data_IF_277986983241
#
_entry.id   IF_277986983241
#
_cell.length_a   1.000
_cell.length_b   1.000
_cell.length_c   1.000
_cell.angle_alpha   90.00
_cell.angle_beta   90.00
_cell.angle_gamma   90.00
#
_symmetry.space_group_name_H-M   'P 1'
#
loop_
_entity.id
_entity.type
_entity.pdbx_description
1 polymer ?
#
# COMPACT_ATOMS: atom_id res chain seq x y z
N UNK A 1 20.81 5.44 3.11
CA UNK A 1 19.73 6.62 3.18
C UNK A 1 18.28 5.48 3.34
N UNK A 2 16.92 5.87 3.94
CA UNK A 2 16.07 5.50 4.13
C UNK A 2 15.08 5.16 3.20
N UNK A 3 14.82 3.98 2.67
CA UNK A 3 13.99 3.97 1.23
C UNK A 3 12.72 3.58 1.48
N UNK A 4 11.24 4.18 1.42
CA UNK A 4 9.82 3.76 1.37
C UNK A 4 9.15 3.36 -0.01
N UNK A 5 8.42 2.00 0.18
CA UNK A 5 8.52 1.46 -1.26
C UNK A 5 9.40 1.79 -2.41
N UNK A 6 10.75 1.19 -2.26
CA UNK A 6 11.75 1.35 -2.88
C UNK A 6 12.49 3.06 -3.47
N UNK A 7 11.78 3.75 -2.67
CA UNK A 7 11.64 5.23 -3.08
C UNK A 7 12.27 6.34 -1.96
N UNK A 8 13.64 6.55 -2.37
CA UNK A 8 13.90 7.95 -1.49
C UNK A 8 13.43 8.72 -1.00
N UNK A 9 13.25 9.62 -0.29
CA UNK A 9 12.50 10.73 0.70
C UNK A 9 12.48 11.76 -0.98
N UNK A 10 13.38 11.54 -1.45
CA UNK A 10 13.83 12.43 -2.53
C UNK A 10 12.85 12.36 -3.99
N UNK A 11 12.47 10.85 -4.06
CA UNK A 11 11.77 10.84 -5.28
C UNK A 11 10.07 10.48 -4.95
N UNK A 12 10.01 10.59 -3.61
CA UNK A 12 8.27 10.99 -3.48
C UNK A 12 8.06 12.35 -3.13
N UNK A 13 9.33 13.20 -2.52
CA UNK A 13 8.63 14.57 -3.08
C UNK A 13 8.81 15.07 -4.26
N UNK A 14 9.86 14.66 -5.07
CA UNK A 14 9.61 14.91 -6.37
C UNK A 14 8.04 14.22 -7.02
N UNK A 15 8.19 12.87 -7.18
CA UNK A 15 7.29 12.69 -7.51
C UNK A 15 5.38 13.32 -7.04
N UNK A 16 5.10 13.56 -5.70
CA UNK A 16 4.14 14.31 -4.95
C UNK A 16 4.33 15.42 -5.72
N UNK A 17 5.28 16.49 -5.74
CA UNK A 17 5.59 17.84 -6.76
C UNK A 17 4.84 18.13 -8.16
N UNK A 18 5.17 16.79 -8.59
CA UNK A 18 4.95 16.60 -9.93
C UNK A 18 3.26 16.47 -9.94
N UNK A 19 2.85 15.48 -9.68
CA UNK A 19 1.25 15.17 -9.70
C UNK A 19 0.64 16.30 -8.94
N UNK A 20 0.57 17.40 -7.66
CA UNK A 20 0.24 18.39 -6.86
C UNK A 20 0.57 19.36 -8.23
N UNK A 21 1.49 19.92 -8.64
CA UNK A 21 2.21 20.85 -10.08
C UNK A 21 1.12 20.67 -11.09
N UNK A 22 0.47 19.70 -11.59
CA UNK A 22 -0.27 18.80 -12.76
C UNK A 22 -1.80 19.12 -12.42
N UNK A 23 -2.32 19.65 -10.97
CA UNK A 23 -4.09 19.81 -10.63
C UNK A 23 -3.68 21.20 -10.74
N UNK A 24 -5.31 21.57 -11.28
CA UNK A 24 -6.34 23.15 -11.46
C UNK A 24 -5.49 23.79 -10.00
N UNK A 25 -5.70 25.36 -10.11
CA UNK A 25 -5.39 26.04 -8.81
C UNK A 25 -6.25 26.06 -8.19
N UNK A 26 -7.38 25.71 -8.54
CA UNK A 26 -8.74 25.58 -7.09
C UNK A 26 -8.35 23.66 -6.38
N UNK A 27 -8.06 23.10 -7.20
CA UNK A 27 -7.80 21.65 -6.62
C UNK A 27 -6.17 21.95 -5.74
N UNK A 28 -5.65 22.33 -6.26
CA UNK A 28 -4.16 22.82 -5.04
C UNK A 28 -4.68 23.32 -4.01
N UNK A 29 -5.68 24.74 -3.76
CA UNK A 29 -6.05 24.84 -2.87
C UNK A 29 -6.85 23.90 -1.66
N UNK A 30 -7.26 23.57 -2.33
CA UNK A 30 -8.35 22.54 -1.94
C UNK A 30 -7.61 21.63 -1.07
N UNK A 31 -6.60 20.73 -2.01
CA UNK A 31 -5.33 19.91 -1.06
C UNK A 31 -4.63 20.57 0.30
N UNK A 32 -4.56 21.47 -0.45
CA UNK A 32 -3.88 22.50 0.96
C UNK A 32 -4.61 22.09 2.23
N UNK A 33 -5.98 22.37 1.89
CA UNK A 33 -7.21 23.00 2.82
C UNK A 33 -7.08 21.41 3.35
N UNK A 34 -7.05 20.22 2.86
CA UNK A 34 -7.09 18.98 3.15
C UNK A 34 -6.25 18.62 3.92
N UNK A 35 -4.65 19.38 3.85
CA UNK A 35 -3.57 19.66 4.74
C UNK A 35 -2.31 18.44 4.03
N UNK A 36 -2.16 18.99 2.32
CA UNK A 36 -1.03 18.50 2.09
C UNK A 36 0.64 19.02 2.16
N UNK A 37 0.56 18.46 2.22
CA UNK A 37 2.27 19.05 2.91
C UNK A 37 3.65 18.15 2.49
N UNK A 38 4.38 17.99 1.80
CA UNK A 38 5.26 17.64 1.37
C UNK A 38 6.56 17.39 1.61
N UNK A 39 7.02 17.39 2.93
CA UNK A 39 7.63 17.73 4.16
C UNK A 39 7.78 16.05 5.19
N UNK A 40 9.05 15.60 5.46
CA UNK A 40 8.98 14.58 6.50
C UNK A 40 8.15 13.53 5.32
N UNK A 41 8.56 12.22 6.31
CA UNK A 41 8.28 10.96 5.52
C UNK A 41 6.53 10.61 5.96
N UNK A 42 5.90 11.34 7.17
CA UNK A 42 4.66 10.86 7.88
C UNK A 42 3.65 11.72 6.82
N UNK A 43 3.83 12.94 6.28
CA UNK A 43 3.45 13.87 5.28
C UNK A 43 3.13 13.81 4.15
N UNK A 44 4.39 12.98 3.41
CA UNK A 44 4.70 12.68 2.04
C UNK A 44 3.78 11.13 1.91
N UNK A 45 4.02 10.61 2.81
CA UNK A 45 2.25 9.22 2.59
C UNK A 45 0.77 9.88 2.28
N UNK A 46 0.86 11.31 3.62
CA UNK A 46 -0.24 11.94 3.76
C UNK A 46 -1.18 12.78 2.29
N UNK A 47 0.15 13.36 1.57
CA UNK A 47 0.10 13.77 0.58
C UNK A 47 -0.10 13.81 -0.91
N UNK A 48 0.71 12.56 -1.03
CA UNK A 48 0.18 11.47 -1.87
C UNK A 48 -0.83 10.91 -1.68
N UNK A 49 -1.81 10.30 -0.86
CA UNK A 49 -2.98 10.36 -0.38
C UNK A 49 -3.92 11.36 -0.81
N UNK A 50 -3.77 12.53 -0.46
CA UNK A 50 -4.86 13.80 -0.94
C UNK A 50 -4.33 14.10 -2.22
N UNK A 51 -3.23 14.19 -3.04
CA UNK A 51 -3.40 14.14 -4.62
C UNK A 51 -4.12 13.46 -5.49
N UNK A 52 -3.79 11.93 -4.82
CA UNK A 52 -4.80 10.66 -5.48
C UNK A 52 -6.19 10.83 -5.73
N UNK A 53 -7.05 11.78 -4.96
CA UNK A 53 -7.94 11.85 -4.63
C UNK A 53 -8.67 12.54 -6.00
N UNK A 54 -7.49 13.66 -6.14
CA UNK A 54 -7.83 14.83 -7.40
C UNK A 54 -7.75 14.45 -8.60
N UNK A 55 -7.03 13.13 -9.05
CA UNK A 55 -6.50 13.22 -10.15
C UNK A 55 -7.08 10.98 -10.31
N UNK A 56 -7.03 10.67 -11.03
CA UNK A 56 -7.87 9.91 -11.34
C UNK A 56 -6.77 8.31 -12.31
N UNK A 57 -6.02 9.33 -13.03
CA UNK A 57 -4.74 9.27 -13.93
C UNK A 57 -3.39 8.54 -12.74
N UNK A 58 -3.59 9.15 -11.54
CA UNK A 58 -2.47 8.56 -10.62
C UNK A 58 -1.72 7.63 -10.70
N UNK A 59 -0.36 7.23 -11.47
CA UNK A 59 0.51 6.16 -11.47
C UNK A 59 1.02 5.63 -10.15
N UNK A 60 0.86 4.33 -10.49
CA UNK A 60 1.73 3.22 -9.32
C UNK A 60 3.16 3.92 -9.15
N UNK A 61 3.73 3.29 -8.47
CA UNK A 61 4.96 3.61 -8.09
C UNK A 61 5.79 3.02 -9.43
N UNK A 62 5.56 1.59 -9.43
CA UNK A 62 6.06 0.88 -10.76
C UNK A 62 5.73 1.79 -12.03
N UNK A 63 4.40 2.53 -12.66
CA UNK A 63 4.34 3.06 -13.45
C UNK A 63 5.47 4.91 -13.78
N UNK A 64 5.25 5.05 -12.41
CA UNK A 64 5.86 6.21 -12.40
C UNK A 64 7.64 6.14 -13.21
N UNK A 65 7.76 4.57 -12.33
CA UNK A 65 9.59 4.52 -13.16
C UNK A 65 9.78 4.11 -14.47
N UNK A 66 8.78 3.62 -14.83
CA UNK A 66 8.26 3.03 -16.32
C UNK A 66 8.47 3.84 -16.93
N UNK A 67 7.48 4.93 -16.58
CA UNK A 67 7.46 6.13 -17.95
C UNK A 67 8.60 6.95 -17.73
N UNK A 68 9.54 7.12 -17.23
CA UNK A 68 10.44 7.67 -16.78
C UNK A 68 11.85 6.79 -17.17
N UNK A 69 11.82 5.53 -18.03
CA UNK A 69 12.50 4.94 -18.49
C UNK A 69 13.74 4.35 -17.30
N UNK A 70 12.88 4.01 -15.96
CA UNK A 70 13.96 3.89 -14.86
C UNK A 70 13.37 2.18 -14.91
N UNK A 71 13.64 1.09 -15.83
CA UNK A 71 13.02 -0.15 -16.00
C UNK A 71 14.06 -0.88 -14.46
N UNK A 72 15.43 -0.43 -14.26
CA UNK A 72 15.75 -1.07 -13.27
C UNK A 72 15.10 -1.14 -11.85
N UNK A 73 14.36 0.32 -11.39
CA UNK A 73 14.07 0.85 -10.57
C UNK A 73 12.42 -0.08 -10.72
N UNK A 74 11.77 -0.09 -11.82
CA UNK A 74 10.55 -0.72 -11.78
C UNK A 74 10.91 -1.93 -11.56
N UNK A 75 11.46 -2.24 -11.81
CA UNK A 75 11.65 -4.15 -11.13
C UNK A 75 11.62 -4.14 -10.08
N UNK A 76 12.71 -3.06 -9.78
CA UNK A 76 12.67 -3.22 -7.85
C UNK A 76 11.55 -2.83 -7.36
N UNK A 77 10.59 -2.04 -7.56
CA UNK A 77 9.28 -1.70 -7.28
C UNK A 77 8.75 -3.28 -6.95
N UNK A 78 8.51 -4.26 -8.39
CA UNK A 78 7.26 -4.98 -8.26
C UNK A 78 8.43 -5.82 -7.85
N UNK A 79 9.58 -6.47 -7.58
CA UNK A 79 9.70 -7.17 -6.36
C UNK A 79 9.26 -7.06 -5.15
N UNK A 80 9.32 -6.19 -4.38
CA UNK A 80 9.49 -5.39 -3.28
C UNK A 80 7.42 -5.88 -2.95
N UNK A 81 7.03 -5.29 -4.27
CA UNK A 81 5.45 -5.70 -3.61
C UNK A 81 5.46 -6.94 -3.83
N UNK A 82 5.67 -7.63 -4.61
CA UNK A 82 6.00 -9.65 -4.49
C UNK A 82 6.13 -9.74 -3.24
N UNK A 83 7.45 -9.25 -2.68
CA UNK A 83 7.70 -9.70 -0.97
C UNK A 83 6.52 -9.65 -0.30
N UNK A 84 6.51 -8.26 -0.25
CA UNK A 84 4.93 -8.15 0.98
C UNK A 84 3.56 -8.95 0.25
N UNK A 85 3.50 -8.85 -0.56
CA UNK A 85 2.22 -10.27 -0.94
C UNK A 85 2.43 -11.17 -0.52
N UNK A 86 3.73 -11.83 -0.69
CA UNK A 86 4.50 -13.46 -0.14
C UNK A 86 3.69 -13.44 1.66
N UNK A 87 4.48 -12.03 2.20
CA UNK A 87 4.42 -12.34 3.50
C UNK A 87 2.84 -12.25 3.90
N UNK A 88 2.34 -10.93 3.39
CA UNK A 88 0.98 -11.39 3.67
C UNK A 88 -0.08 -12.63 3.58
N UNK A 89 -0.07 -13.48 2.43
CA UNK A 89 -0.26 -14.54 1.83
C UNK A 89 0.00 -15.27 3.47
N UNK A 90 1.59 -15.49 3.80
CA UNK A 90 2.12 -16.33 4.89
C UNK A 90 1.27 -16.20 6.14
N UNK A 91 0.92 -14.72 6.47
CA UNK A 91 0.30 -14.86 7.76
C UNK A 91 -1.20 -15.11 7.65
N UNK A 92 -1.68 -14.83 6.93
CA UNK A 92 -3.15 -15.07 6.18
C UNK A 92 -3.17 -16.69 5.97
N UNK A 93 -2.45 -17.42 5.42
CA UNK A 93 -2.19 -18.85 5.75
C UNK A 93 -2.19 -19.25 7.17
N UNK A 94 -1.59 -18.84 7.99
CA UNK A 94 -1.38 -19.07 9.28
C UNK A 94 -2.69 -19.20 10.16
N UNK A 95 -3.25 -17.80 10.04
CA UNK A 95 -4.25 -17.59 10.54
C UNK A 95 -5.36 -18.42 10.24
N UNK A 96 -5.54 -18.92 9.08
CA UNK A 96 -6.84 -20.10 8.67
C UNK A 96 -6.23 -21.53 9.16
N UNK A 97 -5.15 -21.91 9.30
CA UNK A 97 -4.56 -23.05 9.75
C UNK A 97 -5.32 -23.04 11.58
N UNK A 98 -5.00 -21.64 11.80
CA UNK A 98 -5.20 -21.47 13.63
C UNK A 98 -6.49 -21.55 13.35
N UNK A 99 -7.36 -21.28 12.81
CA UNK A 99 -9.10 -20.87 13.01
C UNK A 99 -9.59 -22.36 12.53
N UNK A 100 -8.94 -22.71 11.36
CA UNK A 100 -9.74 -24.39 11.22
C UNK A 100 -9.68 -25.27 11.90
N UNK A 101 -8.10 -25.09 13.22
CA UNK A 101 -7.56 -26.12 14.06
C UNK A 101 -9.43 -25.83 15.21
N UNK A 102 -9.37 -24.73 15.19
CA UNK A 102 -10.58 -24.26 16.76
C UNK A 102 -11.86 -24.47 16.20
N UNK A 103 -12.26 -24.57 14.62
CA UNK A 103 -13.63 -25.39 14.29
C UNK A 103 -13.43 -26.57 14.11
N UNK A 104 -12.13 -27.53 13.93
CA UNK A 104 -12.44 -29.07 14.13
C UNK A 104 -12.78 -29.28 15.87
N UNK A 105 -11.79 -28.11 16.65
CA UNK A 105 -12.41 -28.71 18.13
C UNK A 105 -13.39 -28.69 18.27
N UNK A 106 -14.43 -27.69 18.08
CA UNK A 106 -15.42 -26.88 18.13
C UNK A 106 -16.54 -28.23 17.58
N UNK A 107 -16.33 -28.80 16.27
CA UNK A 107 -16.96 -29.38 15.74
C UNK A 107 -17.06 -31.13 16.65
N UNK A 108 -15.73 -30.98 16.87
CA UNK A 108 -15.69 -32.52 17.60
C UNK A 108 -16.27 -32.62 19.13
N UNK A 109 -16.54 -31.45 19.82
CA UNK A 109 -17.21 -31.15 20.95
C UNK A 109 -18.39 -31.54 20.78
N UNK A 110 -18.91 -31.20 20.04
CA UNK A 110 -20.25 -30.79 19.42
C UNK A 110 -20.92 -32.41 18.74
N UNK A 111 -20.49 -32.89 18.33
CA UNK A 111 -20.43 -34.31 18.08
C UNK A 111 -20.15 -35.36 19.18
N UNK A 112 -19.64 -35.34 20.08
CA UNK A 112 -19.63 -36.46 21.18
C UNK A 112 -20.48 -35.67 22.32
N UNK A 113 -21.32 -34.82 22.13
CA UNK A 113 -23.01 -34.43 23.04
C UNK A 113 -23.83 -34.93 22.14
N UNK A 114 -23.93 -35.88 21.03
CA UNK A 114 -25.02 -36.31 20.64
C UNK A 114 -24.31 -37.70 19.91
N UNK A 115 -23.28 -38.70 20.34
CA UNK A 115 -23.13 -39.93 20.37
C UNK A 115 -23.59 -40.45 21.55
N UNK A 116 -24.44 -41.25 21.44
CA UNK A 116 -25.18 -42.29 22.64
C UNK A 116 -23.84 -43.11 23.23
N UNK A 117 -23.52 -43.53 24.42
CA UNK A 117 -23.18 -44.62 24.31
C UNK A 117 -22.98 -45.73 24.03
#
# INVERSE_FOLDING_TARGET
MKTIEGLSYRDWQKRNKQYFDALSKEQQKDARRQGYNNRGWKQIKRAWRIVRKFNQNVKSLFEYKLDRGDLVGAIDISLLEAERAKAVAKTTLKELEKRQKELDQIADRALKKYVPL
#
